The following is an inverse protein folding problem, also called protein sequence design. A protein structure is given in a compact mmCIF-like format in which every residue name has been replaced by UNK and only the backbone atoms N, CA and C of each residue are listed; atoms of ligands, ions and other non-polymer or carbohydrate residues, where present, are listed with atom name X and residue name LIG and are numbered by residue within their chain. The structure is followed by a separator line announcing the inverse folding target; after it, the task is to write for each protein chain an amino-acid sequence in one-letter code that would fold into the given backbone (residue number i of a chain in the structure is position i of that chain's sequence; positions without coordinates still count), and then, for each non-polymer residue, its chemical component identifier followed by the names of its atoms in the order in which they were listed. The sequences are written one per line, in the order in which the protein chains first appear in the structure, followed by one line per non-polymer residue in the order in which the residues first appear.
data_IF_871532202578
#
_entry.id   IF_871532202578
#
_cell.length_a   1.000
_cell.length_b   1.000
_cell.length_c   1.000
_cell.angle_alpha   90.00
_cell.angle_beta   90.00
_cell.angle_gamma   90.00
#
_symmetry.space_group_name_H-M   'P 1'
#
loop_
_entity.id
_entity.type
_entity.pdbx_description
1 polymer ?
#
# COMPACT_ATOMS: atom_id res chain seq x y z
N UNK A 1 25.82 30.17 -8.92
CA UNK A 1 26.23 29.37 -7.71
C UNK A 1 25.30 29.94 -6.68
N UNK A 2 24.54 31.04 -6.28
CA UNK A 2 24.00 31.20 -4.97
C UNK A 2 22.44 30.82 -5.36
N UNK A 3 22.19 30.87 -6.75
CA UNK A 3 20.69 30.51 -7.07
C UNK A 3 19.95 28.98 -7.03
N UNK A 4 21.38 28.54 -7.47
CA UNK A 4 21.31 26.84 -7.30
C UNK A 4 21.48 26.22 -5.94
N UNK A 5 22.30 26.62 -4.98
CA UNK A 5 22.26 26.58 -3.46
C UNK A 5 21.11 26.77 -2.95
N UNK A 6 19.82 27.78 -3.42
CA UNK A 6 18.94 28.29 -2.83
C UNK A 6 17.78 27.07 -3.28
N UNK A 7 17.81 26.54 -4.56
CA UNK A 7 16.84 25.70 -4.86
C UNK A 7 17.36 24.10 -4.79
N UNK A 8 18.57 23.89 -4.40
CA UNK A 8 18.90 22.51 -3.80
C UNK A 8 18.58 22.37 -1.89
N UNK A 9 18.53 23.81 -1.37
CA UNK A 9 18.14 23.67 -0.12
C UNK A 9 16.34 23.78 -0.23
N UNK A 10 15.49 24.15 -1.02
CA UNK A 10 14.06 24.29 -1.04
C UNK A 10 13.99 22.88 -1.42
N UNK A 11 14.45 22.22 -2.69
CA UNK A 11 14.42 20.85 -2.88
C UNK A 11 14.54 19.63 -1.94
N UNK A 12 15.52 20.36 -1.03
CA UNK A 12 15.59 19.00 0.46
C UNK A 12 14.56 19.53 1.74
N UNK A 13 13.91 20.75 1.29
CA UNK A 13 13.40 20.78 2.31
C UNK A 13 11.52 20.12 1.49
N UNK A 14 11.66 19.76 0.49
CA UNK A 14 10.00 19.23 -0.18
C UNK A 14 10.44 17.90 -1.05
N UNK A 15 10.84 16.88 0.08
CA UNK A 15 11.55 15.52 -0.05
C UNK A 15 9.93 14.88 0.28
N UNK A 16 8.54 14.76 -1.39
CA UNK A 16 7.92 14.31 -0.78
C UNK A 16 7.84 12.45 -0.54
N UNK A 17 9.16 11.92 -0.53
CA UNK A 17 8.91 10.52 -0.18
C UNK A 17 9.52 10.75 1.31
N UNK A 18 7.86 9.69 2.14
CA UNK A 18 8.21 9.90 3.23
C UNK A 18 8.12 8.86 4.00
N UNK A 19 8.32 8.48 5.22
CA UNK A 19 7.95 7.27 5.97
C UNK A 19 6.47 7.40 5.91
N UNK A 20 5.46 5.87 6.14
CA UNK A 20 4.23 5.83 6.31
C UNK A 20 3.16 6.18 7.24
N UNK A 21 4.36 6.79 8.68
CA UNK A 21 4.05 6.71 9.72
C UNK A 21 3.35 7.87 10.16
N UNK A 22 3.61 9.09 9.76
CA UNK A 22 2.99 10.63 10.14
C UNK A 22 1.84 10.23 9.67
N UNK A 23 1.38 9.96 8.43
CA UNK A 23 0.19 9.90 7.59
C UNK A 23 -0.55 8.73 8.05
N UNK A 24 -0.34 7.96 8.43
CA UNK A 24 -0.80 7.08 9.06
C UNK A 24 -1.82 7.17 10.60
N UNK A 25 -0.79 8.20 11.62
CA UNK A 25 -1.26 8.68 12.41
C UNK A 25 -2.19 9.25 12.59
N UNK A 26 -1.47 11.02 11.55
CA UNK A 26 -3.28 11.42 11.06
C UNK A 26 -4.61 10.93 9.98
N UNK A 27 -4.13 9.73 9.62
CA UNK A 27 -4.99 9.12 9.27
C UNK A 27 -5.86 8.60 11.12
N UNK A 28 -5.50 7.86 11.60
CA UNK A 28 -6.30 7.25 12.85
C UNK A 28 -6.69 8.44 13.43
N UNK A 29 -6.03 9.26 13.51
CA UNK A 29 -6.63 11.00 14.81
C UNK A 29 -7.80 11.59 13.43
N UNK A 30 -8.02 11.64 12.50
CA UNK A 30 -8.68 12.05 11.63
C UNK A 30 -10.20 11.33 11.15
N UNK A 31 -10.14 10.12 11.80
CA UNK A 31 -11.12 9.05 11.23
C UNK A 31 -10.89 8.94 9.60
N UNK A 32 -9.94 8.75 8.66
CA UNK A 32 -10.04 8.12 7.39
C UNK A 32 -8.75 7.05 7.33
N UNK A 33 -8.75 6.43 5.99
CA UNK A 33 -7.44 5.58 5.74
C UNK A 33 -6.53 5.54 4.48
N UNK A 34 -5.46 5.45 4.36
CA UNK A 34 -4.37 5.86 3.78
C UNK A 34 -4.47 4.77 2.45
N UNK A 35 -4.85 4.93 1.28
CA UNK A 35 -4.58 3.65 0.45
C UNK A 35 -3.12 3.36 -0.13
N UNK A 36 -3.47 2.42 0.20
CA UNK A 36 -2.33 1.25 -0.45
C UNK A 36 -2.51 1.03 -1.55
N UNK A 37 -1.48 1.15 -2.86
CA UNK A 37 -1.70 0.37 -4.19
C UNK A 37 -0.73 0.21 -4.79
N UNK A 38 -0.73 -1.11 -5.03
CA UNK A 38 0.02 -2.40 -5.92
C UNK A 38 0.63 -1.59 -7.14
N UNK A 39 2.10 -1.70 -6.83
CA UNK A 39 2.81 -0.92 -8.76
C UNK A 39 3.77 -1.96 -8.97
N UNK A 40 3.21 -2.61 -10.72
CA UNK A 40 4.14 -3.13 -10.85
C UNK A 40 4.56 -2.55 -12.98
N UNK A 41 4.82 -1.38 -12.47
CA UNK A 41 5.34 -0.91 -13.81
C UNK A 41 5.14 0.70 -13.75
N UNK A 42 5.53 1.01 -14.78
CA UNK A 42 5.77 2.90 -14.95
C UNK A 42 4.15 3.32 -15.50
N UNK A 43 3.44 2.52 -15.61
CA UNK A 43 1.95 3.30 -16.36
C UNK A 43 1.33 3.25 -14.63
N UNK A 44 1.69 1.83 -14.34
CA UNK A 44 0.73 1.91 -12.28
C UNK A 44 1.10 3.13 -11.62
N UNK A 45 2.52 3.36 -11.22
CA UNK A 45 2.95 4.28 -10.67
C UNK A 45 2.30 5.62 -11.02
N UNK A 46 2.87 6.08 -12.33
CA UNK A 46 2.09 7.10 -13.07
C UNK A 46 0.63 7.61 -12.70
N UNK A 47 -0.02 6.50 -12.79
CA UNK A 47 -1.45 6.57 -12.47
C UNK A 47 -1.89 6.98 -10.99
N UNK A 48 -1.81 6.06 -10.40
CA UNK A 48 -1.39 6.20 -8.60
C UNK A 48 -1.04 7.69 -8.49
N UNK A 49 0.63 8.12 -8.55
CA UNK A 49 0.72 9.08 -8.38
C UNK A 49 0.06 10.83 -9.01
N UNK A 50 -0.48 10.68 -10.33
CA UNK A 50 -1.70 11.47 -10.81
C UNK A 50 -2.78 11.90 -9.98
N UNK A 51 -3.56 10.24 -9.53
CA UNK A 51 -4.78 10.36 -8.95
C UNK A 51 -4.60 11.29 -7.47
N UNK A 52 -3.42 10.84 -6.95
CA UNK A 52 -2.92 11.24 -5.19
C UNK A 52 -2.90 12.82 -5.18
N UNK A 53 -1.87 12.91 -6.39
CA UNK A 53 -2.05 14.78 -6.39
C UNK A 53 -3.39 15.42 -6.82
N UNK A 54 -4.02 14.64 -7.65
CA UNK A 54 -5.31 15.70 -8.48
C UNK A 54 -6.31 15.45 -7.25
N UNK A 55 -6.67 14.73 -6.74
CA UNK A 55 -7.12 14.38 -5.08
C UNK A 55 -6.50 14.99 -3.76
N UNK A 56 -5.52 15.56 -3.58
CA UNK A 56 -4.62 16.07 -2.65
C UNK A 56 -4.79 14.79 -1.29
N UNK A 57 -4.51 14.16 -1.94
CA UNK A 57 -4.61 12.77 -0.86
C UNK A 57 -3.30 12.26 -0.38
N UNK A 58 -2.49 11.61 0.80
CA UNK A 58 -1.23 10.89 1.02
C UNK A 58 -1.43 9.52 0.62
N UNK A 59 -0.67 9.30 -0.27
CA UNK A 59 -0.48 7.60 -0.91
C UNK A 59 0.68 6.83 -0.56
N UNK A 60 0.70 5.48 -0.17
CA UNK A 60 1.47 4.33 -0.12
C UNK A 60 1.63 3.73 -1.18
N UNK A 61 2.89 3.36 -2.25
CA UNK A 61 2.70 2.82 -3.32
C UNK A 61 3.56 1.15 -2.59
N UNK A 62 2.61 0.54 -2.76
CA UNK A 62 3.15 -0.76 -2.12
C UNK A 62 3.78 -2.08 -3.75
N UNK A 63 4.59 -2.42 -3.07
CA UNK A 63 5.49 -3.31 -3.89
C UNK A 63 6.01 -4.54 -3.28
N UNK A 64 5.48 -5.67 -4.23
CA UNK A 64 5.31 -7.20 -3.40
C UNK A 64 6.95 -7.53 -3.99
N UNK A 65 7.35 -8.79 -3.17
CA UNK A 65 8.65 -9.31 -3.65
C UNK A 65 8.44 -9.48 -5.20
N UNK A 66 7.53 -10.01 -5.87
CA UNK A 66 7.22 -10.67 -6.67
C UNK A 66 7.41 -9.22 -8.30
N UNK A 67 6.68 -8.71 -7.45
CA UNK A 67 6.42 -7.01 -8.43
C UNK A 67 8.34 -6.54 -8.16
N UNK A 68 8.28 -6.59 -7.55
CA UNK A 68 10.30 -5.61 -7.48
C UNK A 68 11.02 -7.10 -7.94
N UNK A 69 11.03 -8.26 -8.50
CA UNK A 69 11.49 -9.13 -9.09
C UNK A 69 11.37 -8.64 -10.79
N UNK A 70 9.72 -8.61 -10.70
CA UNK A 70 9.25 -8.17 -12.55
C UNK A 70 9.51 -6.62 -13.07
N UNK A 71 9.99 -5.87 -12.21
CA UNK A 71 10.75 -4.48 -12.35
C UNK A 71 12.32 -4.24 -12.07
N UNK A 72 13.00 -5.90 -12.22
CA UNK A 72 14.36 -5.66 -12.25
C UNK A 72 15.02 -6.17 -11.01
N UNK A 73 14.35 -5.61 -9.72
CA UNK A 73 14.99 -4.97 -8.36
C UNK A 73 14.59 -4.13 -7.59
N UNK A 74 14.19 -4.09 -6.24
CA UNK A 74 14.08 -2.87 -5.32
C UNK A 74 14.48 -1.60 -5.92
N UNK A 75 15.86 -1.20 -6.23
CA UNK A 75 16.57 -0.26 -6.24
C UNK A 75 15.96 0.08 -7.62
N UNK A 76 15.87 -0.40 -8.91
CA UNK A 76 15.21 0.02 -9.70
C UNK A 76 13.81 0.30 -9.61
N UNK A 77 13.13 0.05 -8.79
CA UNK A 77 11.68 0.38 -7.98
C UNK A 77 11.95 1.72 -7.52
N UNK A 78 12.39 1.78 -6.66
CA UNK A 78 12.90 3.11 -5.81
C UNK A 78 13.54 4.43 -6.52
N UNK A 79 14.19 4.28 -7.53
CA UNK A 79 15.16 5.31 -8.20
C UNK A 79 14.12 5.96 -9.15
N UNK A 80 12.95 4.63 -9.94
CA UNK A 80 11.91 5.37 -10.60
C UNK A 80 10.95 6.09 -9.93
N UNK A 81 10.09 5.46 -8.81
CA UNK A 81 9.42 6.16 -7.87
C UNK A 81 10.06 7.65 -7.95
N UNK A 82 11.08 7.81 -7.23
CA UNK A 82 11.70 9.03 -6.95
C UNK A 82 11.85 9.59 -8.14
N UNK A 83 12.29 9.06 -9.09
CA UNK A 83 12.51 10.05 -10.47
C UNK A 83 10.76 10.63 -10.64
N UNK A 84 9.98 9.93 -10.60
CA UNK A 84 8.95 10.06 -11.29
C UNK A 84 8.13 11.43 -10.14
N UNK A 85 8.37 11.17 -8.85
CA UNK A 85 7.58 12.62 -8.00
C UNK A 85 8.27 13.60 -8.27
N UNK A 86 9.64 13.61 -8.57
CA UNK A 86 10.43 14.63 -8.70
C UNK A 86 9.85 15.16 -9.87
N UNK A 87 9.75 14.47 -11.44
CA UNK A 87 9.21 14.75 -12.78
C UNK A 87 7.92 15.34 -12.72
N UNK A 88 7.09 14.60 -12.03
CA UNK A 88 5.88 15.16 -11.99
C UNK A 88 5.34 16.39 -11.06
N UNK A 89 6.49 16.62 -10.12
CA UNK A 89 6.15 17.82 -9.24
C UNK A 89 4.87 17.47 -8.28
N UNK A 90 5.22 16.09 -7.71
CA UNK A 90 4.11 15.55 -6.90
C UNK A 90 4.25 16.06 -5.21
N UNK A 91 3.23 17.00 -4.98
CA UNK A 91 3.02 17.85 -3.94
C UNK A 91 2.57 16.91 -2.58
N UNK A 92 2.00 15.81 -2.11
CA UNK A 92 1.35 15.10 -1.81
C UNK A 92 2.44 14.24 -1.10
N UNK A 93 2.63 13.29 0.37
CA UNK A 93 3.00 12.99 0.80
C UNK A 93 3.13 11.19 0.09
N UNK A 94 4.22 10.62 -0.39
CA UNK A 94 4.04 9.40 -0.81
C UNK A 94 4.98 8.31 0.13
N UNK A 95 4.84 7.54 0.08
CA UNK A 95 5.79 6.48 0.54
C UNK A 95 5.97 4.74 -0.15
N UNK A 96 7.17 4.66 -0.56
CA UNK A 96 7.34 3.38 -1.16
C UNK A 96 6.97 2.05 0.23
N UNK A 97 6.43 1.14 -0.44
CA UNK A 97 6.57 0.05 0.54
C UNK A 97 6.69 -1.33 0.31
N UNK A 98 7.49 -1.90 1.18
CA UNK A 98 7.50 -3.60 0.39
C UNK A 98 6.00 -4.00 1.27
N UNK A 99 5.52 -5.09 0.39
CA UNK A 99 4.06 -5.24 0.55
C UNK A 99 4.50 -6.87 0.82
N UNK A 100 3.69 -7.57 1.51
CA UNK A 100 4.33 -8.88 2.50
C UNK A 100 5.57 -9.21 2.05
N UNK A 101 6.60 -8.45 2.87
CA UNK A 101 8.05 -8.97 2.75
C UNK A 101 8.76 -10.23 3.80
N UNK A 102 9.33 -11.09 2.98
CA UNK A 102 10.03 -11.82 3.82
C UNK A 102 10.94 -11.32 4.40
N UNK A 103 11.68 -11.38 5.69
CA UNK A 103 13.10 -11.31 6.29
C UNK A 103 14.06 -10.73 5.59
N UNK A 104 14.12 -11.62 4.55
CA UNK A 104 15.23 -11.24 3.75
C UNK A 104 14.76 -10.04 2.60
N UNK A 105 13.59 -10.10 2.04
CA UNK A 105 12.91 -8.87 1.36
C UNK A 105 13.10 -7.69 2.42
N UNK A 106 12.96 -7.76 3.71
CA UNK A 106 13.04 -6.48 3.99
C UNK A 106 14.13 -5.85 4.25
N UNK A 107 15.19 -6.67 4.85
CA UNK A 107 16.58 -6.27 4.55
C UNK A 107 16.75 -5.66 2.81
N UNK A 108 16.38 -6.05 1.87
CA UNK A 108 16.89 -5.96 0.56
C UNK A 108 16.16 -4.65 -0.02
N UNK A 109 14.78 -4.57 0.64
CA UNK A 109 14.30 -2.88 0.54
C UNK A 109 15.20 -1.71 1.50
N UNK A 110 15.42 -2.23 2.39
CA UNK A 110 16.42 -1.22 3.63
C UNK A 110 17.11 -0.42 2.65
N UNK A 111 18.20 -1.54 1.97
CA UNK A 111 19.48 -1.51 1.29
C UNK A 111 18.85 -0.83 0.47
N UNK A 112 17.82 -0.78 -0.34
CA UNK A 112 17.56 -0.26 -1.83
C UNK A 112 17.06 1.55 -1.13
N UNK A 113 16.55 1.81 -0.63
CA UNK A 113 16.19 3.25 0.43
C UNK A 113 14.69 2.68 0.15
N UNK A 114 14.08 2.21 0.30
CA UNK A 114 12.29 2.25 0.65
C UNK A 114 11.77 2.97 1.86
N UNK A 115 10.96 3.82 1.81
CA UNK A 115 10.89 4.55 3.21
C UNK A 115 9.51 3.63 4.26
N UNK A 116 9.46 2.98 3.81
CA UNK A 116 8.96 1.55 4.34
C UNK A 116 8.55 -0.15 3.85
N UNK A 117 8.18 -0.20 4.96
CA UNK A 117 8.41 -2.16 4.52
C UNK A 117 7.28 -2.87 5.44
N UNK A 118 6.55 -3.93 4.68
CA UNK A 118 5.95 -5.06 5.83
C UNK A 118 6.66 -5.95 6.36
N UNK A 119 6.68 -6.42 7.18
CA UNK A 119 7.33 -7.88 7.51
C UNK A 119 5.93 -8.63 7.87
N UNK A 120 6.08 -9.39 6.69
CA UNK A 120 4.95 -10.73 7.03
C UNK A 120 5.09 -11.56 8.02
N UNK A 121 5.44 -11.55 9.08
CA UNK A 121 5.63 -12.85 10.27
C UNK A 121 4.97 -13.81 10.65
N UNK A 122 3.87 -13.94 9.75
CA UNK A 122 1.94 -14.41 10.23
C UNK A 122 2.83 -16.12 10.14
N UNK A 123 3.87 -16.61 9.31
CA UNK A 123 4.08 -17.70 8.90
C UNK A 123 4.72 -18.31 9.99
N UNK A 124 5.01 -17.53 10.86
CA UNK A 124 6.15 -18.14 12.34
C UNK A 124 5.78 -18.09 13.49
N UNK A 125 5.60 -19.20 14.11
CA UNK A 125 5.32 -18.87 15.03
C UNK A 125 5.13 -17.78 16.35
N UNK A 126 4.63 -17.08 17.33
CA UNK A 126 4.82 -15.58 17.61
C UNK A 126 5.75 -15.12 18.50
N UNK A 127 6.40 -16.08 19.22
CA UNK A 127 7.83 -15.81 19.89
C UNK A 127 8.88 -15.18 18.52
N UNK A 128 8.33 -15.97 17.51
CA UNK A 128 9.74 -15.87 16.21
C UNK A 128 9.14 -14.45 15.70
N UNK A 129 8.01 -14.41 15.45
CA UNK A 129 7.72 -12.97 14.77
C UNK A 129 7.98 -12.14 15.35
N UNK A 130 7.56 -12.14 16.59
CA UNK A 130 8.01 -10.88 17.66
C UNK A 130 9.76 -10.73 17.89
N UNK A 131 10.70 -11.52 17.71
CA UNK A 131 11.81 -11.68 17.79
C UNK A 131 12.34 -10.53 15.97
N UNK A 132 11.76 -11.50 15.12
CA UNK A 132 12.28 -10.96 13.73
C UNK A 132 11.96 -9.29 14.06
N UNK A 133 10.63 -8.76 14.16
CA UNK A 133 9.71 -7.80 14.31
C UNK A 133 10.69 -6.76 14.93
N UNK A 134 11.27 -7.14 16.32
CA UNK A 134 12.46 -6.49 16.82
C UNK A 134 13.80 -6.11 16.60
N UNK A 135 14.10 -6.70 15.59
CA UNK A 135 15.28 -6.77 15.27
C UNK A 135 15.30 -5.52 14.04
N UNK A 136 13.92 -5.63 13.10
CA UNK A 136 13.78 -4.81 12.31
C UNK A 136 12.83 -3.42 11.96
N UNK A 137 12.52 -3.36 13.75
CA UNK A 137 12.07 -1.77 14.35
C UNK A 137 13.15 -1.49 14.53
N UNK A 138 14.35 -1.56 14.83
CA UNK A 138 15.92 -1.15 15.32
C UNK A 138 16.38 -0.58 14.15
N UNK A 139 16.61 -1.48 13.29
CA UNK A 139 16.64 -1.09 11.38
C UNK A 139 16.20 0.14 11.22
N UNK A 140 14.78 0.37 10.86
CA UNK A 140 13.95 0.74 10.57
C UNK A 140 13.92 2.18 11.51
N UNK A 141 13.96 2.44 12.71
CA UNK A 141 14.41 3.42 13.22
C UNK A 141 15.48 4.29 12.87
N UNK A 142 17.25 3.68 12.68
CA UNK A 142 17.96 3.86 12.13
C UNK A 142 17.86 4.72 11.16
N UNK A 143 17.16 4.17 9.89
CA UNK A 143 17.17 5.01 8.69
C UNK A 143 15.92 5.59 8.31
N UNK A 144 14.90 5.84 9.77
CA UNK A 144 13.94 7.11 9.74
C UNK A 144 12.37 6.76 8.44
N UNK A 145 12.56 4.74 8.37
CA UNK A 145 11.46 4.20 7.85
C UNK A 145 10.63 3.87 8.69
N UNK A 146 9.25 3.55 8.06
CA UNK A 146 8.31 2.49 8.94
C UNK A 146 7.85 1.26 8.91
N UNK A 147 7.13 0.97 9.91
CA UNK A 147 7.18 -0.81 9.94
C UNK A 147 6.25 -0.94 10.09
N UNK A 148 5.69 -2.00 8.84
CA UNK A 148 4.63 -2.81 9.35
C UNK A 148 4.84 -4.15 10.06
N UNK A 149 3.73 -5.02 10.56
CA UNK A 149 4.29 -6.48 11.11
C UNK A 149 2.62 -6.86 10.90
N UNK A 150 2.56 -8.07 11.08
CA UNK A 150 1.58 -9.06 10.62
C UNK A 150 0.87 -10.08 11.74
N UNK A 151 0.08 -10.40 12.14
CA UNK A 151 -0.87 -11.09 12.88
C UNK A 151 -1.95 -12.12 12.04
N UNK A 152 -1.96 -13.30 12.58
CA UNK A 152 -3.16 -14.41 11.74
C UNK A 152 -2.87 -14.27 10.63
N UNK A 153 -3.58 -14.69 9.51
CA UNK A 153 -3.28 -14.91 8.18
C UNK A 153 -4.24 -14.45 7.10
N UNK A 154 -3.95 -13.28 6.41
CA UNK A 154 -4.75 -13.13 5.05
C UNK A 154 -5.36 -13.83 4.32
N UNK A 155 -6.59 -14.13 3.99
CA UNK A 155 -7.10 -15.41 2.88
C UNK A 155 -6.57 -15.04 1.41
N UNK A 156 -6.75 -16.20 0.39
CA UNK A 156 -6.67 -16.22 -0.40
C UNK A 156 -5.21 -16.17 -1.20
N UNK A 157 -4.74 -15.82 -2.04
CA UNK A 157 -3.63 -15.71 -3.01
C UNK A 157 -2.74 -14.58 -3.35
N UNK A 158 -2.02 -13.90 -2.93
CA UNK A 158 -1.57 -13.00 -3.68
C UNK A 158 0.70 -13.21 -3.85
N UNK A 159 0.94 -13.41 -5.33
CA UNK A 159 2.42 -13.76 -5.32
C UNK A 159 2.34 -14.64 -5.34
N UNK A 160 1.67 -15.75 -5.77
CA UNK A 160 1.59 -17.43 -5.18
C UNK A 160 1.98 -17.96 -3.92
N UNK A 161 1.68 -17.32 -2.53
CA UNK A 161 1.06 -17.47 -1.70
C UNK A 161 0.19 -17.54 -1.35
N UNK A 162 -0.42 -18.48 -0.97
CA UNK A 162 -1.95 -18.74 -0.15
C UNK A 162 -2.24 -18.52 1.03
N UNK A 163 -2.91 -17.74 1.46
CA UNK A 163 -3.00 -17.37 2.87
C UNK A 163 -4.39 -18.49 3.29
N UNK A 164 -4.82 -18.77 4.38
CA UNK A 164 -5.80 -19.26 5.56
C UNK A 164 -7.23 -18.71 5.66
N UNK A 165 -6.59 -17.93 5.78
CA UNK A 165 -7.40 -16.63 6.27
C UNK A 165 -7.81 -16.78 7.63
N UNK A 166 -7.26 -16.82 8.97
CA UNK A 166 -7.42 -17.06 10.37
C UNK A 166 -7.14 -15.81 10.83
N UNK A 167 -8.38 -15.43 11.53
CA UNK A 167 -8.43 -14.69 12.31
C UNK A 167 -7.22 -14.28 13.31
N UNK A 168 -6.85 -13.02 13.60
CA UNK A 168 -5.94 -12.87 14.52
C UNK A 168 -6.10 -13.04 15.78
N UNK A 169 -5.40 -13.48 16.83
CA UNK A 169 -5.29 -13.30 18.06
C UNK A 169 -5.06 -11.90 18.62
N UNK A 170 -6.32 -11.45 19.39
CA UNK A 170 -5.89 -10.40 19.60
C UNK A 170 -4.64 -9.81 20.96
N UNK A 171 -4.39 -10.63 21.67
CA UNK A 171 -3.52 -10.51 22.43
C UNK A 171 -1.71 -11.05 21.58
N UNK A 172 -1.78 -11.34 20.61
CA UNK A 172 -0.77 -11.61 19.68
C UNK A 172 -0.88 -9.80 18.69
N UNK A 173 -1.18 -9.60 18.66
CA UNK A 173 -1.81 -8.23 18.00
C UNK A 173 -0.82 -7.30 19.05
N UNK A 174 -1.76 -7.59 20.68
CA UNK A 174 -1.08 -6.79 21.15
C UNK A 174 0.62 -6.94 21.77
N UNK A 175 1.06 -8.00 22.13
CA UNK A 175 2.51 -8.36 21.89
C UNK A 175 3.53 -7.67 20.82
N UNK A 176 2.97 -7.41 19.16
CA UNK A 176 3.67 -6.99 18.38
C UNK A 176 3.56 -5.20 18.96
N UNK A 177 2.09 -5.38 18.76
CA UNK A 177 1.99 -3.43 18.70
C UNK A 177 2.92 -2.66 19.85
N UNK A 178 3.05 -3.51 21.28
CA UNK A 178 3.81 -3.15 22.27
C UNK A 178 5.41 -3.15 22.23
N UNK A 179 6.01 -4.14 21.14
CA UNK A 179 7.28 -3.22 20.20
C UNK A 179 7.66 -2.27 19.52
N UNK A 180 6.77 -1.69 19.15
CA UNK A 180 6.55 -0.21 18.74
C UNK A 180 6.89 -0.41 17.28
N UNK A 181 6.20 -1.24 16.98
CA UNK A 181 5.78 -1.28 15.09
C UNK A 181 4.84 0.28 14.88
N UNK A 182 5.42 0.96 13.51
CA UNK A 182 4.25 1.63 13.41
C UNK A 182 3.04 1.68 12.53
N UNK A 183 2.69 0.56 12.37
CA UNK A 183 1.46 -0.07 12.19
C UNK A 183 1.28 -1.68 12.00
N UNK A 184 0.27 -1.86 12.09
CA UNK A 184 -0.34 -3.61 12.23
C UNK A 184 -1.40 -4.13 11.32
N UNK A 185 -0.75 -5.12 10.61
CA UNK A 185 -1.90 -6.15 9.83
C UNK A 185 -2.28 -6.94 10.73
N UNK A 186 -3.82 -7.15 10.97
CA UNK A 186 -4.23 -8.59 11.54
C UNK A 186 -5.28 -9.22 10.32
N UNK A 187 -5.33 -10.56 10.65
CA UNK A 187 -6.16 -11.44 9.69
C UNK A 187 -7.71 -11.33 10.88
N UNK A 188 -8.65 -10.60 9.66
CA UNK A 188 -9.99 -10.87 10.30
C UNK A 188 -11.20 -11.03 9.53
N UNK A 189 -10.85 -12.14 8.95
CA UNK A 189 -11.83 -12.98 7.63
C UNK A 189 -11.34 -11.97 6.38
N UNK A 190 -10.44 -10.94 5.97
CA UNK A 190 -10.27 -10.49 5.05
C UNK A 190 -9.21 -11.34 3.86
N UNK A 191 -9.63 -11.44 2.34
CA UNK A 191 -8.70 -11.98 1.58
C UNK A 191 -8.35 -11.27 0.70
N UNK A 192 -7.11 -12.22 0.22
CA UNK A 192 -6.26 -11.32 -1.32
C UNK A 192 -7.10 -11.78 -2.09
N UNK A 193 -7.23 -10.92 -4.02
CA UNK A 193 -8.20 -11.26 -4.71
C UNK A 193 -9.59 -10.96 -4.98
N UNK A 194 -10.12 -11.60 -5.17
CA UNK A 194 -12.05 -11.59 -5.67
C UNK A 194 -12.16 -12.58 -4.20
N UNK A 195 -13.31 -12.36 -3.89
CA UNK A 195 -13.97 -12.54 -2.56
C UNK A 195 -15.36 -13.66 -3.50
N UNK A 196 -15.09 -15.01 -2.64
CA UNK A 196 -16.67 -15.56 -2.94
C UNK A 196 -17.61 -15.10 -2.60
N UNK A 197 -18.33 -15.70 -3.54
CA UNK A 197 -20.40 -15.18 -3.17
C UNK A 197 -20.60 -15.55 -1.72
N UNK A 198 -20.25 -16.55 -0.46
CA UNK A 198 -20.03 -16.66 0.56
C UNK A 198 -19.68 -16.56 1.05
N UNK A 199 -18.61 -15.32 1.00
CA UNK A 199 -17.86 -14.88 2.21
C UNK A 199 -19.07 -14.10 3.24
N UNK A 200 -18.29 -14.43 4.61
CA UNK A 200 -19.17 -14.07 5.83
C UNK A 200 -18.95 -12.86 6.44
N UNK A 201 -17.99 -11.91 5.66
CA UNK A 201 -17.87 -10.76 5.78
C UNK A 201 -16.50 -10.79 6.51
N UNK A 202 -16.03 -9.38 7.35
CA UNK A 202 -15.32 -8.76 8.20
C UNK A 202 -15.57 -9.11 9.72
N UNK A 203 -14.37 -10.10 10.35
CA UNK A 203 -14.88 -10.12 11.92
C UNK A 203 -14.31 -8.53 12.45
N UNK A 204 -16.00 -7.89 12.37
CA UNK A 204 -15.57 -6.78 13.42
C UNK A 204 -15.32 -6.83 14.62
N UNK A 205 -15.92 -7.79 15.49
CA UNK A 205 -15.82 -8.51 16.63
C UNK A 205 -14.29 -8.85 16.63
N UNK A 206 -13.42 -9.18 16.08
CA UNK A 206 -12.25 -9.15 16.18
C UNK A 206 -11.51 -7.94 16.03
N UNK A 207 -11.72 -7.56 15.30
CA UNK A 207 -11.23 -5.58 15.11
C UNK A 207 -11.56 -4.74 16.39
N UNK A 208 -12.19 -5.07 16.95
CA UNK A 208 -12.87 -3.86 17.89
C UNK A 208 -11.86 -4.78 19.20
N UNK A 209 -11.60 -6.12 19.31
CA UNK A 209 -11.01 -6.49 20.36
C UNK A 209 -9.38 -5.84 20.27
N UNK A 210 -8.95 -6.34 18.71
CA UNK A 210 -7.62 -5.96 18.79
C UNK A 210 -7.36 -4.12 18.90
N UNK A 211 -7.94 -3.70 18.52
CA UNK A 211 -8.06 -1.78 18.67
C UNK A 211 -8.67 -1.65 20.71
N UNK A 212 -9.31 -2.13 21.02
CA UNK A 212 -9.47 -2.11 22.53
C UNK A 212 -8.04 -2.30 22.99
N UNK A 213 -7.01 -3.15 22.42
CA UNK A 213 -5.70 -3.80 23.40
C UNK A 213 -4.71 -2.92 22.67
N UNK A 214 -4.70 -2.34 21.42
CA UNK A 214 -3.96 -1.50 20.85
C UNK A 214 -3.84 -0.07 20.81
N UNK A 215 -4.81 0.75 20.94
CA UNK A 215 -5.18 2.12 21.30
C UNK A 215 -5.25 2.15 20.06
N UNK A 216 -4.62 3.76 20.03
CA UNK A 216 -4.13 4.70 18.40
C UNK A 216 -3.65 4.11 17.78
N UNK A 217 -3.10 2.68 17.97
CA UNK A 217 -1.94 1.84 16.74
C UNK A 217 -2.89 2.05 15.10
N UNK A 218 -2.21 2.25 14.32
CA UNK A 218 -2.68 2.33 12.99
C UNK A 218 -2.72 0.30 12.42
N UNK A 219 -4.33 0.80 12.11
CA UNK A 219 -4.49 -1.18 11.90
C UNK A 219 -4.25 -0.62 10.62
N UNK A 220 -4.19 -2.10 9.49
CA UNK A 220 -3.72 -2.30 8.52
C UNK A 220 -5.70 -3.26 7.47
N UNK A 221 -5.96 -2.89 6.58
CA UNK A 221 -6.32 -3.98 6.01
C UNK A 221 -6.27 -4.08 4.41
N UNK A 222 -5.60 -5.03 4.82
CA UNK A 222 -5.86 -6.20 3.01
C UNK A 222 -6.45 -6.81 2.68
N UNK A 223 -6.28 -6.49 0.96
CA UNK A 223 -7.35 -7.35 0.41
C UNK A 223 -8.90 -6.77 0.21
N UNK A 224 -8.64 -5.06 0.47
CA UNK A 224 -9.27 -4.08 0.40
C UNK A 224 -10.61 -4.41 -1.05
N UNK A 225 -9.59 -5.17 -1.96
CA UNK A 225 -11.13 -5.20 -3.07
C UNK A 225 -11.66 -6.01 -3.01
N UNK A 226 -13.32 -4.96 -3.72
CA UNK A 226 -14.68 -5.89 -3.36
C UNK A 226 -15.16 -5.99 -2.17
N UNK A 227 -14.86 -5.55 -0.72
CA UNK A 227 -15.19 -5.02 0.04
C UNK A 227 -16.52 -4.04 0.17
N UNK A 228 -17.59 -4.75 0.60
CA UNK A 228 -18.63 -3.51 0.47
C UNK A 228 -18.24 -2.11 1.46
N UNK A 229 -18.67 -0.62 0.64
CA UNK A 229 -18.41 0.51 0.98
C UNK A 229 -18.36 1.12 2.44
N UNK A 230 -19.65 0.11 2.81
CA UNK A 230 -20.56 0.43 4.42
C UNK A 230 -19.84 -0.78 5.86
N UNK A 231 -18.88 -1.77 4.99
CA UNK A 231 -17.62 -2.46 5.85
C UNK A 231 -16.59 -1.74 6.03
N UNK A 232 -16.01 -0.77 4.47
CA UNK A 232 -14.56 -0.23 4.84
C UNK A 232 -14.77 1.09 5.70
N UNK A 233 -16.06 1.90 5.55
CA UNK A 233 -16.31 2.73 6.72
C UNK A 233 -16.12 2.52 8.25
N UNK A 234 -17.39 1.29 8.38
CA UNK A 234 -17.06 0.71 9.79
C UNK A 234 -15.08 -0.09 10.19
N UNK A 235 -14.94 -0.44 9.32
CA UNK A 235 -13.33 -0.88 9.39
C UNK A 235 -12.72 0.33 10.16
N UNK A 236 -13.24 1.55 9.20
CA UNK A 236 -11.81 3.06 9.57
C UNK A 236 -12.22 3.34 11.02
N UNK A 237 -13.83 3.31 11.22
CA UNK A 237 -14.12 3.95 12.59
C UNK A 237 -13.47 2.90 13.57
N UNK A 238 -13.16 1.71 12.99
CA UNK A 238 -12.64 0.98 14.43
C UNK A 238 -10.65 0.82 14.04
N UNK A 239 -9.95 1.92 13.79
CA UNK A 239 -8.86 1.92 13.75
C UNK A 239 -8.05 1.96 12.48
N UNK A 240 -8.88 1.42 11.77
CA UNK A 240 -8.30 0.83 10.19
C UNK A 240 -8.06 2.30 9.61
N UNK A 241 -6.35 2.02 9.39
CA UNK A 241 -5.45 3.61 8.86
C UNK A 241 -4.77 3.39 7.59
N UNK A 242 -4.39 2.31 7.35
CA UNK A 242 -4.15 1.70 5.66
C UNK A 242 -5.12 0.90 5.17
N UNK A 243 -5.71 0.86 3.66
CA UNK A 243 -6.15 -0.24 3.09
C UNK A 243 -5.96 -0.92 1.39
N UNK A 244 -5.01 -1.90 1.68
CA UNK A 244 -4.19 -1.72 -0.23
C UNK A 244 -5.63 -2.52 -0.75
N UNK A 245 -5.05 -2.34 -1.74
CA UNK A 245 -6.27 -2.11 -3.12
C UNK A 245 -5.26 -2.47 -4.32
N UNK A 246 -5.32 -3.84 -4.84
CA UNK A 246 -4.27 -4.23 -6.01
C UNK A 246 -5.27 -5.23 -6.91
N UNK A 247 -6.38 -5.82 -7.23
CA UNK A 247 -6.93 -6.68 -7.95
C UNK A 247 -7.76 -5.42 -8.46
N UNK A 248 -8.39 -4.89 -8.09
CA UNK A 248 -9.17 -3.75 -8.62
C UNK A 248 -9.04 -3.10 -9.38
N UNK A 249 -7.36 -2.71 -9.55
CA UNK A 249 -6.52 -1.85 -10.66
C UNK A 249 -6.28 -2.70 -11.97
N UNK A 250 -6.10 -3.75 -11.21
CA UNK A 250 -5.19 -4.66 -12.45
C UNK A 250 -6.34 -5.00 -13.52
N UNK A 251 -8.10 -5.39 -12.66
CA UNK A 251 -9.53 -5.81 -13.13
C UNK A 251 -9.68 -4.61 -14.50
N UNK A 252 -9.67 -3.05 -13.85
CA UNK A 252 -10.35 -1.59 -14.65
C UNK A 252 -9.10 -2.38 -15.55
N UNK A 253 -8.02 -2.03 -15.63
CA UNK A 253 -6.93 -2.09 -16.45
C UNK A 253 -7.21 -2.63 -17.92
N UNK A 254 -6.89 -3.97 -17.27
CA UNK A 254 -7.48 -5.13 -18.33
C UNK A 254 -8.40 -4.76 -18.99
N UNK A 255 -9.39 -4.40 -18.47
CA UNK A 255 -10.81 -4.38 -19.41
C UNK A 255 -10.83 -3.08 -20.25
N UNK A 256 -10.46 -2.14 -19.94
CA UNK A 256 -10.41 -0.88 -20.61
C UNK A 256 -9.27 -1.28 -21.92
N UNK A 257 -8.00 -1.67 -21.54
CA UNK A 257 -7.02 -2.01 -22.55
C UNK A 257 -8.32 -3.12 -23.70
N UNK A 258 -8.58 -3.77 -23.22
CA UNK A 258 -9.38 -5.17 -23.68
C UNK A 258 -10.68 -4.73 -24.76
N UNK A 259 -10.94 -3.66 -23.95
CA UNK A 259 -12.52 -2.75 -25.20
C UNK A 259 -11.65 -2.06 -25.94
N UNK A 260 -10.13 -1.72 -26.36
CA UNK A 260 -9.89 -0.49 -27.05
C UNK A 260 -9.47 -1.50 -28.12
N UNK A 261 -8.62 -3.11 -28.15
CA UNK A 261 -8.44 -3.90 -28.53
C UNK A 261 -9.91 -4.22 -29.53
N UNK A 262 -10.99 -4.51 -29.12
CA UNK A 262 -11.51 -4.97 -29.43
C UNK A 262 -12.93 -3.91 -30.21
N UNK A 263 -12.22 -2.57 -30.00
CA UNK A 263 -12.84 -1.62 -30.68
C UNK A 263 -11.65 -1.51 -31.74
N UNK A 264 -10.78 -2.18 -32.43
CA UNK A 264 -9.95 -1.89 -33.35
C UNK A 264 -9.23 -0.95 -33.24
N UNK A 265 -8.85 -0.05 -32.33
CA UNK A 265 -8.11 0.96 -32.05
C UNK A 265 -7.25 1.35 -32.37
N UNK A 266 -6.23 -0.24 -31.50
CA UNK A 266 -5.00 -0.82 -32.21
C UNK A 266 -4.58 -0.72 -33.78
N UNK A 267 -5.87 -0.90 -34.71
CA UNK A 267 -5.42 -1.14 -36.15
C UNK A 267 -5.33 0.25 -36.69
N UNK A 268 -5.95 0.88 -36.12
CA UNK A 268 -6.20 2.43 -36.34
C UNK A 268 -4.81 3.42 -36.52
N UNK A 269 -4.03 4.02 -37.33
CA UNK A 269 -2.97 4.88 -37.54
C UNK A 269 -1.95 4.28 -36.87
N UNK A 270 -1.07 4.73 -35.44
CA UNK A 270 -0.53 4.45 -34.77
C UNK A 270 -0.91 3.96 -33.70
N UNK A 271 -2.09 3.27 -33.54
CA UNK A 271 -2.83 2.75 -32.25
C UNK A 271 -2.35 1.76 -31.45
N UNK A 272 -1.12 0.61 -32.23
CA UNK A 272 -0.32 -0.25 -31.25
C UNK A 272 0.63 0.56 -30.38
N UNK A 273 1.12 1.82 -30.84
CA UNK A 273 1.83 2.40 -30.20
C UNK A 273 1.44 2.45 -28.02
N UNK A 274 2.63 1.72 -27.94
CA UNK A 274 2.53 1.56 -26.56
C UNK A 274 1.57 2.75 -25.53
N UNK A 275 2.08 3.94 -25.87
CA UNK A 275 1.52 5.24 -25.14
C UNK A 275 0.06 5.24 -25.39
N UNK A 276 -0.23 4.68 -26.74
CA UNK A 276 -2.03 4.82 -26.70
C UNK A 276 -2.67 3.38 -26.66
N UNK A 277 -1.92 2.67 -26.83
CA UNK A 277 -2.83 1.33 -26.08
C UNK A 277 -3.11 0.99 -24.81
N UNK A 278 -1.70 1.38 -24.12
CA UNK A 278 -1.90 1.46 -22.93
C UNK A 278 -3.12 2.33 -22.03
N UNK A 279 -2.83 3.72 -22.93
CA UNK A 279 -3.10 5.05 -22.55
C UNK A 279 -5.15 4.55 -21.49
N UNK A 280 -5.92 3.66 -22.72
CA UNK A 280 -7.26 3.70 -21.79
C UNK A 280 -6.99 2.81 -20.08
N UNK A 281 -6.22 1.91 -20.07
CA UNK A 281 -6.09 1.42 -19.10
C UNK A 281 -5.22 2.29 -17.74
N UNK A 282 -4.51 3.05 -18.44
CA UNK A 282 -3.85 3.90 -17.16
C UNK A 282 -4.52 5.14 -16.75
N UNK A 283 -5.76 5.84 -17.50
CA UNK A 283 -7.10 6.72 -17.13
C UNK A 283 -7.80 5.66 -16.21
N UNK A 284 -8.07 4.22 -16.49
CA UNK A 284 -9.34 3.04 -15.90
C UNK A 284 -8.37 3.30 -14.43
N UNK A 285 -6.80 3.45 -13.85
CA UNK A 285 -6.58 3.31 -12.74
C UNK A 285 -6.60 4.50 -12.18
N UNK A 286 -6.07 5.44 -12.61
CA UNK A 286 -6.41 6.71 -12.39
C UNK A 286 -8.20 7.26 -11.40
N UNK A 287 -9.00 7.22 -12.17
CA UNK A 287 -10.40 6.85 -11.71
C UNK A 287 -10.59 5.64 -10.81
N UNK A 288 -9.82 4.61 -11.09
CA UNK A 288 -10.09 3.41 -9.89
C UNK A 288 -9.35 4.31 -8.43
N UNK A 289 -8.46 4.53 -8.91
CA UNK A 289 -7.75 5.30 -7.17
C UNK A 289 -8.57 6.00 -6.63
N UNK A 290 -8.87 7.38 -7.30
CA UNK A 290 -9.88 8.27 -6.52
C UNK A 290 -10.82 7.94 -6.05
N UNK A 291 -11.93 6.45 -6.80
CA UNK A 291 -13.13 6.63 -6.39
C UNK A 291 -12.72 6.22 -5.10
N UNK A 292 -11.41 4.97 -5.11
CA UNK A 292 -11.36 4.61 -3.59
C UNK A 292 -10.88 5.80 -2.69
N UNK A 293 -9.85 6.49 -2.63
CA UNK A 293 -9.28 7.70 -2.21
C UNK A 293 -10.38 8.83 -1.33
N UNK A 294 -11.74 8.76 -2.23
CA UNK A 294 -12.91 9.38 -2.06
C UNK A 294 -13.63 8.27 -0.79
N UNK A 295 -13.76 6.89 -1.15
CA UNK A 295 -13.93 6.15 0.11
C UNK A 295 -13.36 5.77 0.91
N UNK A 296 -11.86 5.84 1.39
CA UNK A 296 -11.36 6.01 2.24
C UNK A 296 -10.96 7.19 2.99
N UNK A 297 -11.56 8.64 2.56
CA UNK A 297 -11.76 9.53 3.23
C UNK A 297 -10.79 10.13 2.90
N UNK A 298 -9.84 9.99 2.47
CA UNK A 298 -8.33 10.96 2.26
C UNK A 298 -8.16 12.01 1.63
N UNK A 299 -9.36 12.29 0.64
CA UNK A 299 -9.48 13.73 -0.22
C UNK A 299 -9.01 14.76 0.75
N UNK A 300 -7.98 15.52 0.15
CA UNK A 300 -7.60 17.02 0.70
C UNK A 300 -7.15 16.44 2.01
N UNK A 301 -6.41 15.28 2.49
CA UNK A 301 -5.80 14.92 3.70
C UNK A 301 -4.00 14.92 3.62
N UNK A 302 -3.57 15.08 2.65
CA UNK A 302 -2.20 15.49 1.69
C UNK A 302 -1.17 16.78 3.05
#
# INVERSE_FOLDING_TARGET
MQRHLGRQKELEELNMLVSAKEMLEKAVAGHYAVGQFNINNLEWTKAILTAAEETKSPVILGVSEGAGKYMTGFKTVQDMVAAMVDEMGITVPVATHLDHGSYDGCKKCIEAGFTSIMFDGSKYPIEENVAKTKELIEICKEKGMSLEAEVGSIGGEEDGVVGQGECADPNECKMIADLGVDMLAAGIGNIHGKYPENWAGLSFETLDAIQKLTGDMPLVLHGGTGIPDDMIKKAIDLGVAKINVNTECQLVFADATRKYIEAGKDLEGKGFDPRKLLKPGYEAIIDKVKEKMELFGSVGKA
#
